data_IF_249676794632
#
_entry.id   IF_249676794632
#
_cell.length_a   1.000
_cell.length_b   1.000
_cell.length_c   1.000
_cell.angle_alpha   90.00
_cell.angle_beta   90.00
_cell.angle_gamma   90.00
#
_symmetry.space_group_name_H-M   'P 1'
#
loop_
_entity.id
_entity.type
_entity.pdbx_description
1 polymer ?
#
# COMPACT_ATOMS: atom_id res chain seq x y z
N UNK A 1 15.92 36.19 -9.80
CA UNK A 1 14.35 35.90 -9.89
C UNK A 1 14.15 34.89 -8.99
N UNK A 2 13.89 34.77 -7.66
CA UNK A 2 13.52 34.28 -6.66
C UNK A 2 12.37 33.20 -6.75
N UNK A 3 13.09 31.75 -7.08
CA UNK A 3 12.12 30.77 -6.91
C UNK A 3 11.37 30.68 -5.75
N UNK A 4 10.28 31.24 -5.86
CA UNK A 4 9.43 30.62 -4.48
C UNK A 4 9.50 29.27 -4.42
N UNK A 5 10.19 28.22 -3.68
CA UNK A 5 9.81 26.96 -3.65
C UNK A 5 8.51 26.85 -2.10
N UNK A 6 7.91 26.13 -3.00
CA UNK A 6 6.50 25.82 -2.89
C UNK A 6 6.88 23.81 -2.73
N UNK A 7 6.08 23.71 -1.29
CA UNK A 7 6.29 22.70 -1.12
C UNK A 7 4.86 21.96 -1.17
N UNK A 8 4.73 21.52 -3.33
CA UNK A 8 3.08 20.58 -3.87
C UNK A 8 3.18 19.30 -3.62
N UNK A 9 2.44 18.49 -3.19
CA UNK A 9 1.75 17.34 -3.01
C UNK A 9 2.34 16.86 -4.68
N UNK A 10 3.06 16.17 -4.99
CA UNK A 10 3.18 15.27 -6.45
C UNK A 10 2.50 13.95 -6.42
N UNK A 11 2.40 13.67 -5.32
CA UNK A 11 1.38 12.46 -5.24
C UNK A 11 0.83 11.92 -4.07
N UNK A 12 -0.21 11.32 -3.69
CA UNK A 12 -0.74 10.98 -2.59
C UNK A 12 -0.85 9.02 -2.54
N UNK A 13 -0.56 8.49 -1.27
CA UNK A 13 -0.86 7.21 -1.29
C UNK A 13 -2.58 6.78 -1.28
N UNK A 14 -3.22 5.86 -1.66
CA UNK A 14 -4.15 5.63 -1.74
C UNK A 14 -4.42 4.59 -0.44
N UNK A 15 -5.74 5.02 0.43
CA UNK A 15 -5.64 4.75 1.94
C UNK A 15 -4.94 5.23 2.86
N UNK A 16 -3.99 6.59 2.06
CA UNK A 16 -3.63 6.98 3.84
C UNK A 16 -3.78 7.80 4.50
N UNK A 17 -3.54 8.11 5.63
CA UNK A 17 -4.42 9.18 6.30
C UNK A 17 -4.46 10.68 5.50
N UNK A 18 -3.72 11.33 4.59
CA UNK A 18 -3.43 12.23 3.64
C UNK A 18 -4.54 11.85 2.57
N UNK A 19 -4.79 11.01 2.31
CA UNK A 19 -5.77 10.59 1.30
C UNK A 19 -7.51 10.51 1.90
N UNK A 20 -7.28 9.80 2.72
CA UNK A 20 -8.85 9.86 3.95
C UNK A 20 -9.16 11.23 4.23
N UNK A 21 -8.53 12.50 4.28
CA UNK A 21 -8.35 13.39 4.52
C UNK A 21 -8.89 14.47 3.43
N UNK A 22 -8.64 14.09 2.34
CA UNK A 22 -9.22 14.61 0.82
C UNK A 22 -7.81 15.44 0.61
N UNK A 23 -6.24 15.17 1.23
CA UNK A 23 -5.14 15.86 0.45
C UNK A 23 -5.05 15.61 -0.60
N UNK A 24 -5.29 16.24 -1.77
CA UNK A 24 -4.56 15.65 -2.95
C UNK A 24 -3.41 16.21 -4.04
N UNK A 25 -3.23 15.43 -5.26
CA UNK A 25 -1.79 16.34 -5.94
C UNK A 25 -2.48 17.42 -6.48
N UNK A 26 -1.41 18.44 -6.42
CA UNK A 26 -1.21 19.94 -6.88
C UNK A 26 -1.31 20.45 -5.69
N UNK A 27 -2.03 20.05 -4.32
CA UNK A 27 -2.40 20.86 -3.27
C UNK A 27 -0.55 21.56 -2.58
N UNK A 28 -0.58 22.79 -2.49
CA UNK A 28 0.57 23.44 -1.97
C UNK A 28 0.38 23.54 -0.59
N UNK A 29 1.24 22.95 0.32
CA UNK A 29 1.25 23.08 1.94
C UNK A 29 2.10 24.32 2.29
N UNK A 30 1.12 25.07 2.92
CA UNK A 30 1.52 26.07 3.36
C UNK A 30 1.90 26.09 5.24
N UNK A 31 0.87 25.48 5.97
CA UNK A 31 1.72 25.14 7.58
C UNK A 31 1.42 24.18 7.68
N UNK A 32 2.19 23.47 9.16
CA UNK A 32 1.74 22.21 9.63
C UNK A 32 1.60 22.63 11.16
N UNK A 33 0.70 22.30 11.81
CA UNK A 33 0.49 22.55 12.86
C UNK A 33 0.67 24.01 13.41
N UNK A 34 0.37 24.97 12.33
CA UNK A 34 0.53 26.14 12.92
C UNK A 34 2.15 26.55 12.12
N UNK A 35 2.78 26.22 12.21
CA UNK A 35 4.43 26.32 11.78
C UNK A 35 4.18 26.02 10.15
N UNK A 36 4.67 27.73 9.71
CA UNK A 36 4.94 27.99 8.36
C UNK A 36 6.31 26.66 7.67
N UNK A 37 5.50 26.39 6.40
CA UNK A 37 6.61 25.32 6.04
C UNK A 37 6.76 26.33 4.74
N UNK A 38 8.21 26.24 3.98
CA UNK A 38 8.82 27.19 3.19
C UNK A 38 9.47 26.38 2.71
N UNK A 39 10.21 24.96 3.12
CA UNK A 39 10.48 23.83 2.00
C UNK A 39 10.33 22.38 2.56
N UNK A 40 10.82 21.29 1.51
CA UNK A 40 9.86 19.88 1.97
C UNK A 40 10.76 19.83 3.35
N UNK A 41 12.24 19.98 3.82
CA UNK A 41 12.45 19.60 4.99
C UNK A 41 11.45 20.13 6.42
N UNK A 42 11.11 21.72 6.10
CA UNK A 42 10.14 21.81 7.53
C UNK A 42 9.30 20.69 7.91
N UNK A 43 7.93 20.32 6.65
CA UNK A 43 7.21 19.63 6.07
C UNK A 43 7.66 18.38 7.18
N UNK A 44 9.13 17.71 6.64
CA UNK A 44 9.74 16.41 7.50
C UNK A 44 10.07 16.58 8.71
N UNK A 45 10.09 17.70 9.44
CA UNK A 45 10.77 17.64 10.54
C UNK A 45 9.59 17.80 11.37
N UNK A 46 8.45 18.74 11.34
CA UNK A 46 6.91 18.34 11.77
C UNK A 46 6.42 17.20 11.61
N UNK A 47 6.34 16.35 11.04
CA UNK A 47 5.94 15.27 10.59
C UNK A 47 6.87 14.34 11.62
N UNK A 48 7.93 13.95 11.32
CA UNK A 48 8.61 13.30 12.42
C UNK A 48 9.18 13.58 13.89
N UNK A 49 9.00 14.67 14.31
CA UNK A 49 8.94 15.53 15.82
C UNK A 49 7.64 14.84 16.35
N UNK A 50 6.74 14.60 15.75
CA UNK A 50 5.09 13.48 16.18
C UNK A 50 5.39 11.88 16.32
N UNK A 51 4.71 11.71 17.13
CA UNK A 51 4.47 10.16 17.42
C UNK A 51 3.00 9.71 16.49
N UNK A 52 3.11 8.40 16.08
CA UNK A 52 1.99 7.50 15.67
C UNK A 52 0.91 7.89 16.51
N UNK A 53 -0.56 7.87 16.12
CA UNK A 53 -1.70 8.08 16.63
C UNK A 53 -2.07 9.67 16.50
N UNK A 54 -1.21 10.25 16.77
CA UNK A 54 -1.13 11.96 17.18
C UNK A 54 -1.78 12.47 15.96
N UNK A 55 -2.98 13.54 16.54
CA UNK A 55 -3.54 14.39 15.04
C UNK A 55 -2.32 15.43 15.00
N UNK A 56 -2.27 15.76 13.62
CA UNK A 56 -1.36 16.88 12.47
C UNK A 56 -2.60 17.40 11.75
N UNK A 57 -2.63 18.75 12.15
CA UNK A 57 -3.52 20.01 10.96
C UNK A 57 -1.91 20.45 10.22
N UNK A 58 -2.88 20.63 8.87
CA UNK A 58 -2.43 20.98 7.63
C UNK A 58 -3.35 21.83 6.98
N UNK A 59 -2.36 23.19 6.33
CA UNK A 59 -3.25 24.26 6.27
C UNK A 59 -2.41 24.28 4.77
N UNK A 60 -3.44 23.59 3.28
CA UNK A 60 -3.07 24.11 1.85
C UNK A 60 -3.51 25.08 1.40
N UNK A 61 -3.44 24.86 0.06
CA UNK A 61 -3.48 26.33 -0.60
C UNK A 61 -3.92 25.21 -2.13
N UNK A 62 -5.62 25.17 -2.33
CA UNK A 62 -6.10 24.47 -3.54
C UNK A 62 -6.41 25.64 -4.26
N UNK A 63 -6.63 25.55 -5.73
CA UNK A 63 -6.85 26.69 -6.39
C UNK A 63 -6.83 28.26 -5.76
N UNK A 64 -6.14 28.49 -4.69
CA UNK A 64 -5.60 30.14 -4.24
C UNK A 64 -6.50 29.79 -3.08
N UNK A 65 -7.01 29.06 -2.27
CA UNK A 65 -7.71 29.01 -1.60
C UNK A 65 -7.28 27.92 -0.52
N UNK A 66 -7.15 28.65 0.74
CA UNK A 66 -6.52 27.95 2.03
C UNK A 66 -7.53 27.33 2.50
N UNK A 67 -7.57 25.70 2.87
CA UNK A 67 -7.69 24.68 3.45
C UNK A 67 -7.20 24.31 4.65
N UNK A 68 -8.12 23.95 5.42
CA UNK A 68 -7.46 22.79 6.73
C UNK A 68 -8.33 21.62 6.68
N UNK A 69 -6.82 20.94 6.75
CA UNK A 69 -7.27 19.15 7.27
C UNK A 69 -6.56 18.97 8.24
N UNK A 70 -7.33 18.29 8.83
CA UNK A 70 -6.70 17.61 10.33
C UNK A 70 -6.75 15.80 10.34
N UNK A 71 -5.81 15.01 10.53
CA UNK A 71 -6.19 14.37 10.40
C UNK A 71 -4.54 13.02 11.49
N UNK A 72 -5.04 11.91 11.89
CA UNK A 72 -3.92 11.23 12.38
C UNK A 72 -3.08 10.62 11.83
N UNK A 73 -1.58 10.94 12.33
CA UNK A 73 -0.75 9.66 11.91
C UNK A 73 -0.50 8.72 12.29
N UNK A 74 -0.36 7.72 10.98
CA UNK A 74 -0.26 6.25 11.57
C UNK A 74 1.01 6.40 11.15
N UNK A 75 1.94 4.85 11.71
CA UNK A 75 3.10 4.44 11.59
C UNK A 75 3.17 4.34 10.26
N UNK A 76 4.23 5.31 9.56
CA UNK A 76 4.46 5.33 7.94
C UNK A 76 5.23 3.31 7.91
N UNK A 77 4.38 2.45 7.39
CA UNK A 77 4.22 1.29 7.38
C UNK A 77 5.42 1.47 6.45
N UNK A 78 6.77 1.18 6.64
CA UNK A 78 8.21 1.03 5.96
C UNK A 78 7.55 0.09 5.15
N UNK A 79 7.72 0.66 3.71
CA UNK A 79 8.25 -0.38 2.47
C UNK A 79 8.84 -1.02 2.31
N UNK A 80 9.48 -1.69 3.61
CA UNK A 80 10.24 -2.53 3.73
C UNK A 80 9.86 -3.94 4.22
N UNK A 81 8.76 -3.86 5.28
CA UNK A 81 8.29 -5.23 5.85
C UNK A 81 7.24 -5.62 4.94
N UNK A 82 6.27 -4.12 4.59
CA UNK A 82 5.22 -4.80 2.98
C UNK A 82 5.92 -5.20 2.02
N UNK A 83 6.92 -4.84 1.77
CA UNK A 83 7.69 -5.26 0.72
C UNK A 83 8.45 -6.67 0.57
N UNK A 84 8.99 -6.99 2.00
CA UNK A 84 9.85 -8.05 1.75
C UNK A 84 8.63 -9.14 2.07
N UNK A 85 7.61 -9.08 2.59
CA UNK A 85 6.29 -10.13 2.47
C UNK A 85 5.79 -10.25 1.17
N UNK A 86 5.45 -9.14 0.31
CA UNK A 86 5.32 -8.69 -0.82
C UNK A 86 5.96 -9.66 -1.76
N UNK A 87 7.33 -9.67 -1.78
CA UNK A 87 8.52 -10.08 -1.85
C UNK A 87 8.68 -11.58 -2.22
N UNK A 88 7.82 -12.04 -0.92
CA UNK A 88 7.58 -13.66 -0.54
C UNK A 88 7.02 -14.39 -1.81
N UNK A 89 5.88 -13.15 -2.13
CA UNK A 89 5.07 -13.94 -3.41
C UNK A 89 5.89 -14.61 -4.41
N UNK A 90 6.98 -13.24 -5.31
CA UNK A 90 7.56 -13.37 -5.74
C UNK A 90 8.49 -14.49 -6.07
N UNK A 91 9.27 -14.74 -4.89
CA UNK A 91 10.75 -15.28 -4.68
C UNK A 91 10.18 -16.85 -4.31
N UNK A 92 8.79 -17.03 -3.34
CA UNK A 92 8.38 -18.44 -3.47
C UNK A 92 7.66 -18.86 -4.34
N UNK A 93 6.31 -17.83 -4.65
CA UNK A 93 5.41 -18.84 -5.51
C UNK A 93 5.37 -18.38 -7.03
N UNK A 94 6.27 -17.66 -7.36
CA UNK A 94 6.60 -16.71 -8.83
C UNK A 94 5.43 -16.08 -9.58
N UNK A 95 4.72 -14.84 -8.26
CA UNK A 95 3.20 -14.60 -8.55
C UNK A 95 3.59 -12.69 -8.17
N UNK A 96 3.16 -11.95 -8.97
CA UNK A 96 2.85 -10.53 -8.40
C UNK A 96 1.84 -10.19 -8.22
N UNK A 97 1.33 -9.47 -7.67
CA UNK A 97 -0.26 -8.71 -7.55
C UNK A 97 -0.58 -7.27 -6.81
N UNK A 98 -1.38 -6.86 -7.80
CA UNK A 98 -1.81 -4.98 -7.65
C UNK A 98 -3.04 -5.17 -6.92
N UNK A 99 -3.43 -4.28 -6.14
CA UNK A 99 -4.60 -3.52 -5.37
C UNK A 99 -5.36 -3.36 -7.14
N UNK A 100 -6.92 -3.63 -7.12
CA UNK A 100 -8.05 -3.22 -7.94
C UNK A 100 -8.83 -3.25 -7.55
N UNK A 101 -10.22 -1.77 -8.16
CA UNK A 101 -11.74 -2.12 -7.81
C UNK A 101 -12.32 -3.21 -7.44
N UNK A 102 -12.18 -4.69 -8.16
CA UNK A 102 -12.95 -5.76 -7.67
C UNK A 102 -11.80 -6.66 -6.60
N UNK A 103 -10.54 -6.31 -5.96
CA UNK A 103 -9.78 -6.81 -5.03
C UNK A 103 -8.40 -7.21 -5.76
N UNK A 104 -7.89 -8.18 -5.17
CA UNK A 104 -5.94 -8.06 -5.53
C UNK A 104 -5.98 -8.99 -6.58
N UNK A 105 -5.46 -8.34 -7.60
CA UNK A 105 -5.39 -9.24 -8.56
C UNK A 105 -3.77 -9.58 -8.55
N UNK A 106 -3.96 -11.22 -9.53
CA UNK A 106 -2.78 -11.55 -10.23
C UNK A 106 -2.17 -10.63 -11.59
N UNK A 107 -0.94 -10.20 -11.57
CA UNK A 107 -1.03 -9.34 -12.59
C UNK A 107 0.41 -9.87 -13.68
N UNK A 108 1.63 -10.84 -12.73
CA UNK A 108 2.44 -11.65 -13.55
C UNK A 108 2.44 -13.01 -12.99
N UNK A 109 2.18 -14.20 -13.86
CA UNK A 109 2.77 -15.52 -12.88
C UNK A 109 4.22 -15.79 -13.96
N UNK A 110 5.57 -16.07 -12.92
CA UNK A 110 6.79 -15.91 -13.46
C UNK A 110 7.13 -17.14 -13.88
N UNK A 111 7.39 -17.73 -14.98
CA UNK A 111 7.72 -19.55 -15.21
C UNK A 111 8.48 -20.79 -14.47
N UNK A 112 9.39 -19.70 -13.10
CA UNK A 112 10.04 -20.55 -12.36
C UNK A 112 9.19 -20.55 -11.02
N UNK A 113 8.09 -19.72 -10.30
CA UNK A 113 7.24 -20.56 -9.18
C UNK A 113 6.65 -21.56 -9.67
N UNK A 114 6.31 -21.80 -8.00
CA UNK A 114 5.21 -22.73 -7.53
C UNK A 114 3.96 -22.80 -8.29
N UNK A 115 3.30 -21.25 -8.35
CA UNK A 115 2.08 -20.71 -9.48
C UNK A 115 1.94 -20.85 -10.53
N UNK A 116 3.14 -21.71 -11.24
CA UNK A 116 3.44 -20.90 -12.62
C UNK A 116 1.99 -22.31 -13.36
N UNK A 117 2.03 -23.06 -13.10
CA UNK A 117 0.50 -24.54 -13.99
C UNK A 117 0.01 -24.09 -13.07
N UNK A 118 -0.27 -23.03 -11.75
CA UNK A 118 -1.44 -23.39 -11.14
C UNK A 118 -2.62 -21.84 -11.57
N UNK A 119 -2.28 -20.83 -11.29
CA UNK A 119 -2.46 -19.22 -11.31
C UNK A 119 -2.18 -18.87 -12.75
N UNK A 120 -2.81 -17.37 -13.14
CA UNK A 120 -3.06 -16.97 -14.44
C UNK A 120 -3.10 -15.58 -14.01
N UNK A 121 -2.46 -14.52 -15.62
CA UNK A 121 -2.15 -13.39 -15.30
C UNK A 121 -4.37 -13.06 -15.13
N UNK A 122 -4.26 -11.95 -14.07
CA UNK A 122 -5.95 -11.70 -14.39
C UNK A 122 -6.78 -12.36 -13.57
N UNK A 123 -6.13 -13.76 -12.73
CA UNK A 123 -7.16 -13.96 -11.68
C UNK A 123 -7.04 -13.29 -10.48
N UNK A 124 -8.19 -13.24 -9.75
CA UNK A 124 -8.22 -12.22 -9.01
C UNK A 124 -8.18 -13.09 -7.28
N UNK A 125 -7.35 -12.69 -6.40
CA UNK A 125 -6.90 -13.72 -5.30
C UNK A 125 -8.24 -13.29 -3.89
N UNK A 126 -9.02 -14.28 -3.98
CA UNK A 126 -10.16 -14.51 -2.93
C UNK A 126 -10.14 -14.83 -1.78
N UNK A 127 -8.80 -15.72 -1.58
CA UNK A 127 -8.37 -16.25 -0.36
C UNK A 127 -6.98 -16.72 0.20
N UNK A 128 -6.46 -17.07 0.57
CA UNK A 128 -5.27 -17.58 1.53
C UNK A 128 -5.48 -18.36 2.32
N UNK A 129 -4.93 -19.43 2.76
CA UNK A 129 -5.19 -20.45 3.69
C UNK A 129 -6.91 -20.47 4.32
N UNK A 130 -7.63 -20.48 3.38
CA UNK A 130 -9.17 -20.41 4.02
C UNK A 130 -9.64 -19.04 4.35
N UNK A 131 -8.77 -17.62 4.50
CA UNK A 131 -9.18 -16.69 5.22
C UNK A 131 -9.17 -15.49 3.86
N UNK A 132 -10.11 -14.85 4.40
CA UNK A 132 -10.92 -14.33 2.84
C UNK A 132 -9.69 -12.75 2.84
N UNK A 133 -9.52 -12.51 1.69
CA UNK A 133 -8.45 -11.24 1.33
C UNK A 133 -9.47 -10.51 0.05
N UNK A 134 -9.33 -8.95 0.34
CA UNK A 134 -10.15 -7.95 -0.02
C UNK A 134 -8.94 -6.92 -0.72
N UNK A 135 -8.16 -6.60 -0.36
CA UNK A 135 -7.36 -6.15 -0.49
C UNK A 135 -5.10 -6.46 0.14
N UNK A 136 -4.61 -5.37 -0.64
CA UNK A 136 -3.42 -5.50 -0.11
C UNK A 136 -2.83 -5.67 1.07
N UNK A 137 -3.53 -5.18 2.12
CA UNK A 137 -3.11 -5.42 3.04
C UNK A 137 -3.83 -6.13 4.01
N UNK A 138 -4.40 -6.97 3.66
CA UNK A 138 -4.64 -8.83 3.62
C UNK A 138 -4.16 -9.68 3.61
N UNK A 139 -3.25 -9.41 2.34
CA UNK A 139 -2.45 -10.77 1.88
C UNK A 139 -1.11 -10.56 2.56
N UNK A 140 -0.52 -8.81 2.94
CA UNK A 140 0.45 -8.63 3.80
C UNK A 140 0.22 -9.55 5.13
N UNK A 141 -0.76 -9.41 5.53
CA UNK A 141 -1.70 -9.53 6.93
C UNK A 141 -1.38 -11.49 7.02
N UNK A 142 -2.02 -11.81 6.21
CA UNK A 142 -2.00 -13.42 6.17
C UNK A 142 -0.33 -14.25 5.70
N UNK A 143 -0.01 -13.29 4.96
CA UNK A 143 1.52 -13.77 5.07
C UNK A 143 2.45 -13.35 6.29
N UNK A 144 2.22 -12.62 6.84
CA UNK A 144 3.32 -12.26 7.78
C UNK A 144 2.50 -13.48 8.73
N UNK A 145 0.83 -13.67 9.33
CA UNK A 145 0.46 -14.81 10.20
C UNK A 145 1.05 -15.81 9.79
N UNK A 146 1.40 -16.36 8.71
CA UNK A 146 1.44 -17.69 8.05
C UNK A 146 2.92 -17.71 8.13
N UNK A 147 3.58 -16.80 8.23
CA UNK A 147 5.41 -16.73 8.12
C UNK A 147 5.89 -17.11 6.57
N UNK A 148 5.18 -16.27 6.09
CA UNK A 148 5.53 -16.56 4.46
C UNK A 148 4.57 -17.84 3.62
N UNK A 149 3.90 -18.57 4.47
CA UNK A 149 3.57 -19.88 3.72
C UNK A 149 1.82 -19.76 3.11
N UNK A 150 1.68 -20.04 2.18
CA UNK A 150 0.34 -20.02 1.73
C UNK A 150 0.43 -21.55 0.79
N UNK A 151 -0.49 -22.28 1.44
CA UNK A 151 -0.57 -23.87 1.43
C UNK A 151 -1.18 -23.67 0.18
N UNK A 152 -2.60 -23.41 0.12
CA UNK A 152 -3.42 -23.28 -0.82
C UNK A 152 -3.92 -21.67 -1.10
N UNK A 153 -4.43 -21.27 -2.18
CA UNK A 153 -5.50 -19.84 -2.63
C UNK A 153 -6.55 -20.43 -3.21
N UNK A 154 -7.44 -19.84 -3.39
CA UNK A 154 -8.78 -19.49 -4.07
C UNK A 154 -8.58 -18.15 -4.89
N UNK A 155 -8.70 -18.89 -6.33
CA UNK A 155 -8.85 -17.17 -7.21
C UNK A 155 -9.76 -17.23 -7.93
N UNK A 156 -10.51 -15.86 -8.27
CA UNK A 156 -11.77 -16.50 -9.13
C UNK A 156 -11.01 -15.83 -10.60
N UNK A 157 -11.40 -16.79 -11.15
CA UNK A 157 -11.10 -16.85 -12.97
C UNK A 157 -11.94 -17.42 -13.92
N UNK A 158 -12.65 -16.21 -14.48
CA UNK A 158 -13.62 -16.04 -15.38
C UNK A 158 -15.13 -16.23 -15.21
N UNK A 159 -14.95 -15.66 -13.71
CA UNK A 159 -16.45 -16.44 -12.42
C UNK A 159 -16.27 -17.59 -12.08
N UNK A 160 -15.86 -18.52 -11.95
CA UNK A 160 -15.70 -19.45 -11.12
C UNK A 160 -14.19 -19.50 -10.05
N UNK A 161 -14.60 -19.80 -9.20
CA UNK A 161 -13.35 -20.19 -8.19
C UNK A 161 -12.51 -21.23 -8.04
N UNK A 162 -11.30 -21.30 -7.97
CA UNK A 162 -10.12 -22.38 -8.29
C UNK A 162 -9.59 -21.93 -7.12
N UNK A 163 -9.39 -23.34 -6.38
CA UNK A 163 -8.54 -23.89 -5.58
C UNK A 163 -7.20 -24.00 -6.27
N UNK A 164 -6.10 -23.23 -5.77
CA UNK A 164 -4.71 -23.77 -6.30
C UNK A 164 -3.89 -23.96 -4.62
N UNK A 165 -3.80 -25.48 -5.19
CA UNK A 165 -2.67 -26.26 -3.69
C UNK A 165 -0.96 -25.84 -4.45
N UNK A 166 -0.40 -25.50 -3.32
CA UNK A 166 1.04 -25.00 -3.67
C UNK A 166 1.40 -26.57 -2.86
N UNK A 167 2.61 -26.97 -3.52
CA UNK A 167 3.22 -28.27 -2.49
C UNK A 167 4.47 -28.02 -1.55
N UNK A 168 4.21 -28.28 -0.12
CA UNK A 168 4.59 -27.87 1.13
C UNK A 168 6.23 -28.90 0.66
N UNK A 169 7.22 -28.81 0.03
CA UNK A 169 8.53 -29.03 -0.05
C UNK A 169 9.17 -27.98 0.86
N UNK A 170 9.40 -28.55 2.07
CA UNK A 170 10.10 -28.11 3.02
C UNK A 170 11.47 -28.06 2.57
N UNK A 171 11.93 -26.72 2.62
CA UNK A 171 13.49 -26.62 2.31
C UNK A 171 14.04 -27.04 3.33
N UNK A 172 14.50 -27.95 3.05
CA UNK A 172 16.19 -28.66 3.65
C UNK A 172 17.37 -27.71 3.84
#
# INVERSE_FOLDING_TARGET
DGTQTQVEVISVVDGSPASRAGIEVGDIVRRVDGVQVKKISDLVKSIHSKQVGSSIELVIARDGQLQTYNFVLQEKTKGKEGNYWINTLQSRYGITVDDSRNGVVIVEVLQFGQAYNLLKKGDILQSINGVRVATMQDVIALLKKNNGVMEYCIVLRAGKAIRCYFDSQEVE
#
